data_IF_240366704963
#
_entry.id   IF_240366704963
#
_cell.length_a   1.000
_cell.length_b   1.000
_cell.length_c   1.000
_cell.angle_alpha   90.00
_cell.angle_beta   90.00
_cell.angle_gamma   90.00
#
_symmetry.space_group_name_H-M   'P 1'
#
loop_
_entity.id
_entity.type
_entity.pdbx_description
1 polymer ?
#
# COMPACT_ATOMS: atom_id res chain seq x y z
N UNK A 1 20.07 -61.04 22.95
CA UNK A 1 20.21 -59.52 22.59
C UNK A 1 20.69 -58.75 21.98
N UNK A 2 20.53 -58.48 20.81
CA UNK A 2 20.82 -57.41 19.83
C UNK A 2 20.23 -57.07 18.46
N UNK A 3 19.62 -55.78 18.41
CA UNK A 3 18.42 -55.67 17.31
C UNK A 3 18.85 -55.80 15.93
N UNK A 4 18.74 -56.14 14.80
CA UNK A 4 18.37 -56.02 13.11
C UNK A 4 17.64 -54.69 13.00
N UNK A 5 18.26 -53.60 12.97
CA UNK A 5 17.58 -52.17 12.67
C UNK A 5 17.18 -52.39 11.33
N UNK A 6 16.12 -53.21 10.15
CA UNK A 6 15.73 -52.77 9.01
C UNK A 6 15.36 -51.14 8.38
N UNK A 7 16.70 -50.87 8.24
CA UNK A 7 16.28 -49.55 7.53
C UNK A 7 15.17 -49.73 6.36
N UNK A 8 13.94 -48.85 6.52
CA UNK A 8 12.92 -48.52 5.88
C UNK A 8 13.31 -47.40 5.01
N UNK A 9 13.82 -47.05 3.51
CA UNK A 9 13.60 -46.31 2.77
C UNK A 9 11.85 -45.93 2.78
N UNK A 10 11.95 -44.81 3.39
CA UNK A 10 10.71 -43.80 3.01
C UNK A 10 10.88 -43.19 1.62
N UNK A 11 10.50 -43.58 0.23
CA UNK A 11 10.27 -42.75 -0.57
C UNK A 11 8.99 -42.07 -0.35
N UNK A 12 9.67 -40.81 0.49
CA UNK A 12 8.23 -40.13 0.46
C UNK A 12 8.30 -39.75 -0.70
N UNK A 13 7.14 -40.26 -1.61
CA UNK A 13 6.93 -39.55 -3.01
C UNK A 13 5.80 -37.83 -3.18
N UNK A 14 6.63 -37.14 -2.81
CA UNK A 14 6.03 -35.62 -3.09
C UNK A 14 5.88 -35.64 -4.45
N UNK A 15 4.17 -35.38 -4.79
CA UNK A 15 3.76 -35.20 -5.68
C UNK A 15 3.80 -34.04 -6.32
N UNK A 16 5.43 -33.62 -6.62
CA UNK A 16 5.63 -32.18 -7.40
C UNK A 16 4.05 -31.79 -8.25
N UNK A 17 3.08 -31.13 -7.58
CA UNK A 17 2.08 -31.01 -8.63
C UNK A 17 3.18 -30.04 -9.77
N UNK A 18 2.48 -29.84 -11.29
CA UNK A 18 3.00 -28.81 -12.01
C UNK A 18 2.00 -27.59 -12.06
N UNK A 19 3.26 -26.72 -11.58
CA UNK A 19 4.68 -26.40 -12.12
C UNK A 19 4.93 -24.89 -12.03
N UNK A 20 3.74 -23.77 -11.85
CA UNK A 20 4.13 -22.47 -11.85
C UNK A 20 3.35 -21.94 -10.70
N UNK A 21 4.37 -20.98 -9.75
CA UNK A 21 3.72 -20.44 -8.40
C UNK A 21 3.12 -19.38 -9.20
N UNK A 22 2.05 -18.99 -8.82
CA UNK A 22 1.28 -17.69 -8.84
C UNK A 22 2.19 -16.58 -8.96
N UNK A 23 2.06 -15.69 -9.55
CA UNK A 23 2.92 -14.18 -9.96
C UNK A 23 1.96 -13.11 -9.98
N UNK A 24 1.96 -11.86 -9.77
CA UNK A 24 1.43 -10.62 -9.41
C UNK A 24 1.39 -9.69 -10.91
N UNK A 25 0.39 -9.29 -11.40
CA UNK A 25 -0.15 -8.34 -12.00
C UNK A 25 -0.74 -6.81 -11.38
N UNK A 26 0.14 -5.98 -11.34
CA UNK A 26 0.00 -4.54 -10.65
C UNK A 26 -0.17 -3.21 -11.10
N UNK A 27 -1.70 -3.24 -11.45
CA UNK A 27 -2.15 -2.27 -12.16
C UNK A 27 -2.59 -1.01 -11.32
N UNK A 28 -2.16 -0.14 -11.73
CA UNK A 28 -2.35 1.78 -10.98
C UNK A 28 -1.38 1.59 -9.76
N UNK A 29 0.55 0.62 -10.10
CA UNK A 29 1.09 0.35 -9.74
C UNK A 29 1.77 1.21 -8.94
N UNK A 30 1.89 2.60 -9.13
CA UNK A 30 2.35 3.43 -8.55
C UNK A 30 3.87 3.22 -8.09
N UNK A 31 4.80 3.54 -7.33
CA UNK A 31 5.53 3.79 -6.53
C UNK A 31 6.10 1.98 -5.82
N UNK A 32 5.20 1.22 -6.08
CA UNK A 32 5.41 -0.41 -6.60
C UNK A 32 5.19 -1.00 -4.61
N UNK A 33 4.00 -0.57 -4.22
CA UNK A 33 3.54 -0.66 -2.80
C UNK A 33 2.91 -2.25 -2.68
N UNK A 34 2.23 -2.80 -3.52
CA UNK A 34 1.59 -3.59 -4.08
C UNK A 34 2.99 -4.76 -4.24
N UNK A 35 3.37 -4.29 -5.28
CA UNK A 35 4.57 -5.15 -5.98
C UNK A 35 5.43 -5.47 -4.73
N UNK A 36 5.85 -4.55 -4.00
CA UNK A 36 7.09 -4.76 -2.65
C UNK A 36 6.15 -5.46 -1.68
N UNK A 37 5.17 -5.85 -1.57
CA UNK A 37 4.27 -6.80 -0.69
C UNK A 37 4.47 -8.36 -1.12
N UNK A 38 4.05 -8.04 -2.05
CA UNK A 38 4.31 -9.20 -3.57
C UNK A 38 5.79 -10.38 -2.99
N UNK A 39 6.62 -8.96 -3.49
CA UNK A 39 7.95 -9.77 -2.30
C UNK A 39 8.01 -10.41 -1.26
N UNK A 40 7.57 -9.40 -0.33
CA UNK A 40 7.86 -9.56 0.86
C UNK A 40 7.00 -11.39 0.87
N UNK A 41 5.78 -11.49 0.23
CA UNK A 41 5.05 -12.85 0.16
C UNK A 41 5.90 -14.11 -0.64
N UNK A 42 6.96 -13.88 -1.02
CA UNK A 42 7.26 -14.54 -2.25
C UNK A 42 6.30 -14.75 -3.86
N UNK A 43 6.09 -13.82 -4.03
CA UNK A 43 5.51 -13.85 -4.74
C UNK A 43 6.40 -12.77 -6.29
N UNK A 44 6.43 -13.04 -7.23
CA UNK A 44 7.10 -12.16 -8.23
C UNK A 44 5.74 -11.26 -9.66
N UNK A 45 6.38 -10.13 -8.93
CA UNK A 45 5.53 -8.80 -9.90
C UNK A 45 6.51 -8.94 -11.25
N UNK A 46 5.47 -9.67 -12.25
CA UNK A 46 5.52 -9.93 -13.64
C UNK A 46 5.15 -8.81 -14.60
N UNK A 47 4.41 -8.03 -14.27
CA UNK A 47 3.67 -7.12 -15.04
C UNK A 47 3.29 -5.73 -14.24
N UNK A 48 3.70 -4.97 -14.03
CA UNK A 48 3.33 -3.18 -13.65
C UNK A 48 2.74 -2.13 -14.63
N UNK A 49 1.72 -1.74 -14.43
CA UNK A 49 1.14 -0.69 -15.20
C UNK A 49 1.12 0.60 -14.34
N UNK A 50 1.36 1.80 -14.73
CA UNK A 50 0.56 3.03 -14.27
C UNK A 50 1.09 4.19 -15.93
N UNK A 51 0.14 5.10 -16.10
CA UNK A 51 0.39 6.22 -16.44
C UNK A 51 1.06 7.26 -16.58
N UNK A 52 1.81 7.41 -15.02
CA UNK A 52 2.89 8.08 -15.20
C UNK A 52 4.69 7.35 -14.51
N UNK A 53 5.18 8.64 -15.85
CA UNK A 53 6.46 7.24 -16.14
C UNK A 53 7.17 7.32 -14.73
N UNK A 54 7.22 8.33 -14.20
CA UNK A 54 8.01 8.79 -13.05
C UNK A 54 7.56 7.47 -12.22
N UNK A 55 6.52 7.64 -11.73
CA UNK A 55 6.11 6.24 -10.84
C UNK A 55 6.69 4.45 -11.29
N UNK A 56 6.82 4.76 -12.44
CA UNK A 56 7.09 3.51 -13.40
C UNK A 56 9.13 3.24 -13.32
N UNK A 57 9.43 4.17 -13.01
CA UNK A 57 10.82 4.60 -13.06
C UNK A 57 11.48 3.94 -11.49
N UNK A 58 10.71 4.99 -10.91
CA UNK A 58 10.81 4.67 -9.40
C UNK A 58 10.61 2.62 -8.95
N UNK A 59 9.30 2.41 -10.26
CA UNK A 59 9.02 1.05 -9.61
C UNK A 59 10.32 0.59 -10.20
N UNK A 60 10.95 0.37 -11.25
CA UNK A 60 11.70 -0.14 -12.20
C UNK A 60 13.45 -0.32 -11.42
N UNK A 61 13.47 0.50 -10.41
CA UNK A 61 14.95 0.60 -9.78
C UNK A 61 14.74 -0.34 -8.49
N UNK A 62 13.13 -0.86 -8.18
CA UNK A 62 13.24 -1.50 -6.88
C UNK A 62 12.40 -2.67 -7.35
N UNK A 63 11.64 -3.26 -8.52
CA UNK A 63 11.52 -4.45 -9.03
C UNK A 63 12.19 -4.47 -10.67
N UNK A 64 13.13 -4.59 -10.82
CA UNK A 64 13.79 -4.72 -12.09
C UNK A 64 13.52 -5.39 -12.93
N UNK A 65 12.91 -6.87 -12.16
CA UNK A 65 12.40 -8.39 -12.76
C UNK A 65 11.20 -7.88 -13.87
N UNK A 66 9.87 -6.81 -13.35
CA UNK A 66 9.11 -6.69 -13.90
C UNK A 66 9.05 -6.27 -15.51
N UNK A 67 8.13 -6.34 -16.13
CA UNK A 67 7.71 -5.73 -17.27
C UNK A 67 6.31 -4.65 -16.86
N UNK A 68 7.48 -3.11 -17.27
CA UNK A 68 6.65 -2.35 -17.39
C UNK A 68 6.28 -1.62 -18.14
N UNK A 69 4.76 -1.10 -18.14
CA UNK A 69 3.90 -0.30 -19.18
C UNK A 69 3.02 0.98 -19.26
N UNK A 70 3.37 2.19 -19.31
CA UNK A 70 2.96 3.13 -19.38
C UNK A 70 2.04 2.86 -20.32
N UNK A 71 0.87 2.89 -19.67
CA UNK A 71 -0.64 3.24 -20.28
C UNK A 71 -1.56 3.80 -18.73
N UNK A 72 -2.03 3.89 -19.95
CA UNK A 72 -3.49 4.64 -19.46
C UNK A 72 -4.97 4.17 -18.99
N UNK A 73 -4.82 3.49 -17.83
CA UNK A 73 -6.26 2.42 -17.48
C UNK A 73 -7.75 3.23 -17.38
N UNK A 74 -8.30 2.26 -17.97
CA UNK A 74 -9.82 3.00 -18.08
C UNK A 74 -10.49 2.97 -19.43
N UNK A 75 -9.86 2.47 -20.02
CA UNK A 75 -10.34 2.89 -21.59
C UNK A 75 -9.99 1.46 -22.24
N UNK A 76 -9.29 1.52 -23.17
CA UNK A 76 -9.44 0.14 -24.57
C UNK A 76 -8.40 -0.84 -24.04
N UNK A 77 -8.52 -1.86 -24.15
CA UNK A 77 -8.14 -3.24 -23.21
C UNK A 77 -6.71 -3.40 -24.50
N UNK A 78 -6.87 -3.37 -25.55
CA UNK A 78 -6.15 -3.89 -26.42
C UNK A 78 -4.32 -4.01 -26.07
N UNK A 79 -3.94 -3.06 -25.62
CA UNK A 79 -2.77 -2.54 -25.09
C UNK A 79 -2.12 -3.11 -24.15
N UNK A 80 -3.29 -3.20 -23.31
CA UNK A 80 -3.00 -3.96 -21.80
C UNK A 80 -2.81 -5.37 -21.52
N UNK A 81 -4.02 -5.56 -22.65
CA UNK A 81 -4.17 -7.24 -23.17
C UNK A 81 -2.63 -7.89 -24.05
N UNK A 82 -2.19 -7.23 -24.27
CA UNK A 82 -0.44 -7.37 -24.80
C UNK A 82 0.27 -7.39 -23.98
N UNK A 83 0.12 -6.59 -23.22
CA UNK A 83 1.59 -6.70 -22.30
C UNK A 83 1.23 -7.83 -21.19
N UNK A 84 0.13 -8.15 -20.67
CA UNK A 84 -0.59 -8.96 -19.62
C UNK A 84 -0.57 -10.51 -20.75
N UNK A 85 -0.73 -10.74 -21.60
CA UNK A 85 -0.20 -11.97 -22.53
C UNK A 85 1.37 -12.04 -22.16
N UNK A 86 2.00 -11.01 -23.08
CA UNK A 86 3.59 -11.17 -22.91
C UNK A 86 4.24 -11.28 -21.54
N UNK A 87 3.70 -11.08 -20.49
CA UNK A 87 4.17 -11.23 -19.13
C UNK A 87 4.23 -12.25 -18.49
N UNK A 88 2.95 -12.66 -18.62
CA UNK A 88 2.32 -13.73 -17.55
C UNK A 88 2.23 -15.21 -18.32
N UNK A 89 1.98 -14.88 -19.38
CA UNK A 89 2.27 -16.18 -20.42
C UNK A 89 1.00 -17.33 -19.81
N UNK A 90 1.36 -18.69 -19.72
CA UNK A 90 0.05 -19.86 -19.27
C UNK A 90 0.24 -19.48 -17.41
N UNK A 91 1.37 -18.56 -16.74
CA UNK A 91 1.10 -18.60 -15.47
C UNK A 91 0.15 -17.94 -14.93
N UNK A 92 -1.02 -19.40 -13.39
CA UNK A 92 -1.59 -18.49 -12.87
C UNK A 92 -0.88 -17.40 -12.35
N UNK A 93 -1.83 -16.23 -11.95
CA UNK A 93 -1.62 -14.65 -11.60
C UNK A 93 -2.49 -14.02 -10.80
N UNK A 94 -2.11 -13.52 -10.05
CA UNK A 94 -3.29 -12.51 -8.83
C UNK A 94 -3.09 -11.11 -9.78
N UNK A 95 -4.57 -10.67 -9.73
CA UNK A 95 -4.54 -9.19 -10.35
C UNK A 95 -5.15 -8.00 -9.49
N UNK A 96 -4.05 -7.16 -9.10
CA UNK A 96 -4.35 -6.45 -8.32
C UNK A 96 -4.62 -4.72 -8.89
N UNK A 97 -5.26 -4.45 -8.47
CA UNK A 97 -5.75 -3.05 -9.22
C UNK A 97 -6.14 -1.67 -8.12
N UNK A 98 -5.59 -0.93 -7.90
CA UNK A 98 -5.59 0.52 -6.63
C UNK A 98 -5.64 1.52 -7.70
N UNK A 99 -6.66 2.25 -8.56
CA UNK A 99 -7.31 3.28 -9.27
C UNK A 99 -6.81 4.52 -8.23
N UNK A 100 -6.57 6.11 -8.79
CA UNK A 100 -6.51 7.16 -7.96
C UNK A 100 -7.65 7.48 -7.27
N UNK A 101 -7.48 7.58 -5.66
CA UNK A 101 -8.81 7.55 -4.88
C UNK A 101 -8.64 9.47 -4.62
N UNK A 102 -8.19 10.49 -5.23
CA UNK A 102 -7.89 11.50 -5.47
C UNK A 102 -9.48 12.19 -5.15
N UNK A 103 -10.04 12.26 -5.84
CA UNK A 103 -11.09 12.34 -5.96
C UNK A 103 -12.99 12.25 -5.31
N UNK A 104 -12.68 10.81 -4.80
CA UNK A 104 -13.42 10.41 -3.46
C UNK A 104 -13.12 10.80 -2.34
N UNK A 105 -11.27 10.82 -2.17
CA UNK A 105 -10.38 11.14 -0.61
C UNK A 105 -11.38 12.35 0.43
N UNK A 106 -11.73 11.86 1.35
CA UNK A 106 -12.01 12.97 2.52
C UNK A 106 -10.88 14.11 2.82
N UNK A 107 -9.56 13.60 2.53
CA UNK A 107 -8.76 14.47 2.31
C UNK A 107 -8.38 15.89 1.26
N UNK A 108 -9.45 15.37 0.26
CA UNK A 108 -9.86 16.63 -0.83
C UNK A 108 -10.84 17.43 -0.42
N UNK A 109 -10.60 18.79 -0.19
CA UNK A 109 -11.19 19.72 0.00
C UNK A 109 -12.15 20.47 -1.14
N UNK A 110 -11.95 19.40 -2.25
CA UNK A 110 -12.46 20.02 -3.36
C UNK A 110 -12.88 19.20 -4.37
N UNK A 111 -13.84 18.63 -3.48
CA UNK A 111 -14.71 16.86 -4.49
C UNK A 111 -15.55 17.70 -5.52
N UNK A 112 -15.87 17.47 -6.53
CA UNK A 112 -16.66 17.63 -7.62
C UNK A 112 -17.24 16.45 -8.02
N UNK A 113 -18.34 17.11 -8.26
CA UNK A 113 -19.93 15.40 -8.49
C UNK A 113 -18.94 15.15 -9.99
N UNK A 114 -18.96 15.38 -10.62
CA UNK A 114 -18.28 14.55 -11.40
C UNK A 114 -17.12 14.10 -11.69
N UNK A 115 -15.88 14.62 -10.58
CA UNK A 115 -14.68 13.61 -10.33
C UNK A 115 -14.91 12.41 -9.52
N UNK A 116 -16.31 12.53 -8.31
CA UNK A 116 -16.77 11.21 -7.76
C UNK A 116 -17.40 10.40 -8.77
N UNK A 117 -17.87 11.04 -9.93
CA UNK A 117 -18.73 10.20 -10.92
C UNK A 117 -17.14 9.30 -11.96
N UNK A 118 -16.60 10.14 -12.01
CA UNK A 118 -15.46 9.48 -13.26
C UNK A 118 -14.91 8.61 -12.06
N UNK A 119 -14.86 8.29 -10.66
CA UNK A 119 -13.69 7.53 -10.14
C UNK A 119 -14.57 6.13 -10.02
N UNK A 120 -16.35 6.35 -10.23
CA UNK A 120 -16.84 5.56 -10.31
C UNK A 120 -16.74 4.37 -11.15
N UNK A 121 -16.79 5.56 -12.65
CA UNK A 121 -16.82 4.89 -13.57
C UNK A 121 -15.61 3.80 -13.98
N UNK A 122 -14.13 4.52 -12.90
CA UNK A 122 -13.01 3.68 -13.48
C UNK A 122 -13.29 2.77 -12.58
N UNK A 123 -13.68 2.24 -11.42
CA UNK A 123 -13.74 1.48 -10.15
C UNK A 123 -14.86 0.07 -11.08
N UNK A 124 -15.69 0.32 -12.19
CA UNK A 124 -16.65 -0.21 -12.83
C UNK A 124 -15.69 -0.78 -13.81
N UNK A 125 -15.32 0.25 -14.88
CA UNK A 125 -14.15 -0.29 -15.63
C UNK A 125 -13.09 -2.01 -15.12
N UNK A 126 -12.52 -1.30 -14.06
CA UNK A 126 -11.44 -2.36 -13.24
C UNK A 126 -12.50 -4.11 -12.64
N UNK A 127 -13.87 -3.41 -12.49
CA UNK A 127 -14.48 -4.73 -11.38
C UNK A 127 -14.97 -5.57 -13.52
N UNK A 128 -14.93 -5.08 -14.66
CA UNK A 128 -15.46 -5.18 -15.71
C UNK A 128 -14.14 -6.22 -16.48
N UNK A 129 -12.93 -5.60 -16.14
CA UNK A 129 -11.74 -5.75 -16.60
C UNK A 129 -11.30 -7.28 -15.88
N UNK A 130 -11.72 -7.36 -14.32
CA UNK A 130 -11.44 -8.65 -13.79
C UNK A 130 -12.14 -9.54 -14.26
N UNK A 131 -13.30 -9.33 -14.50
CA UNK A 131 -14.05 -10.76 -15.38
C UNK A 131 -13.42 -11.11 -16.96
N UNK A 132 -12.60 -9.71 -17.84
CA UNK A 132 -12.58 -9.92 -19.40
C UNK A 132 -11.56 -10.20 -19.94
N UNK A 133 -10.26 -10.19 -18.96
CA UNK A 133 -8.98 -10.24 -19.05
C UNK A 133 -8.61 -11.67 -19.63
N UNK A 134 -8.20 -11.81 -20.67
CA UNK A 134 -7.27 -12.94 -20.94
C UNK A 134 -5.93 -13.35 -21.00
N UNK A 135 -4.87 -14.31 -20.64
CA UNK A 135 -5.93 -15.22 -19.34
C UNK A 135 -6.55 -15.21 -18.65
N UNK A 136 -7.63 -15.48 -17.84
CA UNK A 136 -8.43 -15.25 -16.94
C UNK A 136 -7.81 -15.16 -15.35
N UNK A 137 -7.81 -14.02 -14.56
CA UNK A 137 -6.98 -13.87 -13.29
C UNK A 137 -6.94 -15.05 -12.49
N UNK A 138 -6.37 -16.05 -11.65
CA UNK A 138 -6.79 -17.03 -10.72
C UNK A 138 -7.91 -16.03 -9.63
N UNK A 139 -6.85 -14.97 -8.97
CA UNK A 139 -7.75 -14.24 -8.04
C UNK A 139 -7.13 -12.73 -8.56
N UNK A 140 -8.13 -12.08 -7.58
CA UNK A 140 -7.97 -10.67 -8.25
C UNK A 140 -8.76 -9.33 -6.98
N UNK A 141 -7.90 -8.28 -6.70
CA UNK A 141 -8.29 -7.54 -6.09
C UNK A 141 -8.45 -5.92 -6.45
N UNK A 142 -9.20 -5.21 -5.74
CA UNK A 142 -9.72 -3.60 -5.96
C UNK A 142 -9.26 -3.17 -4.57
N UNK A 143 -8.17 -1.88 -4.33
CA UNK A 143 -8.04 -1.28 -3.56
C UNK A 143 -8.89 0.36 -3.92
N UNK A 144 -9.48 0.54 -2.67
CA UNK A 144 -9.67 2.04 -2.67
C UNK A 144 -9.79 2.98 -1.28
N UNK A 145 -9.70 3.69 -1.06
CA UNK A 145 -10.40 4.88 -0.22
C UNK A 145 -11.75 4.99 0.30
N UNK A 146 -11.65 4.52 1.47
CA UNK A 146 -12.67 4.00 2.99
C UNK A 146 -13.56 5.16 2.36
N UNK A 147 -14.76 6.12 1.53
CA UNK A 147 -15.50 7.18 1.05
C UNK A 147 -16.64 6.66 0.84
N UNK A 148 -17.81 7.47 1.52
CA UNK A 148 -19.14 7.12 1.10
C UNK A 148 -19.56 6.45 -0.31
N UNK A 149 -19.37 7.73 -1.00
CA UNK A 149 -19.75 7.36 -2.14
C UNK A 149 -19.12 5.77 -2.62
N UNK A 150 -18.09 5.61 -2.54
CA UNK A 150 -17.48 4.14 -2.54
C UNK A 150 -18.12 2.72 -1.95
N UNK A 151 -18.19 2.79 -0.97
CA UNK A 151 -19.23 1.92 0.04
C UNK A 151 -20.52 1.82 -0.44
N UNK A 152 -21.03 2.77 -0.88
CA UNK A 152 -22.32 2.62 -1.44
C UNK A 152 -22.69 2.13 -2.70
N UNK A 153 -21.75 2.74 -3.73
CA UNK A 153 -21.89 2.17 -5.20
C UNK A 153 -21.14 0.85 -4.71
N UNK A 154 -20.61 0.24 -3.68
CA UNK A 154 -20.12 -0.97 -4.18
C UNK A 154 -19.74 -1.66 -3.04
N UNK A 155 -21.27 -2.69 -2.91
CA UNK A 155 -21.90 -3.17 -1.05
C UNK A 155 -20.83 -4.18 -1.19
N UNK A 156 -20.66 -5.01 -2.20
CA UNK A 156 -19.68 -6.20 -1.95
C UNK A 156 -18.19 -6.21 -1.52
N UNK A 157 -18.03 -5.20 -0.53
CA UNK A 157 -16.35 -5.36 -0.41
C UNK A 157 -15.80 -5.28 1.36
N UNK A 158 -14.71 -5.16 1.94
CA UNK A 158 -14.44 -5.54 3.43
C UNK A 158 -13.74 -4.24 3.36
N UNK A 159 -14.02 -3.95 4.77
CA UNK A 159 -12.96 -2.44 5.30
C UNK A 159 -11.73 -3.16 5.42
N UNK A 160 -10.85 -2.87 5.17
CA UNK A 160 -9.39 -3.15 5.71
C UNK A 160 -8.78 -1.93 6.42
N UNK A 161 -8.29 -2.53 7.75
CA UNK A 161 -7.73 -1.78 8.72
C UNK A 161 -6.12 -2.31 9.07
N UNK A 162 -5.36 -1.16 8.29
CA UNK A 162 -4.04 -1.21 7.24
C UNK A 162 -3.23 -1.37 8.96
N UNK A 163 -3.41 -0.75 10.43
CA UNK A 163 -2.82 -1.33 11.58
C UNK A 163 -2.98 -2.56 12.14
N UNK A 164 -3.66 -3.54 11.36
CA UNK A 164 -3.94 -4.81 11.77
C UNK A 164 -2.71 -5.26 10.60
N UNK A 165 -2.13 -4.80 9.89
CA UNK A 165 -1.21 -5.87 9.03
C UNK A 165 0.48 -5.40 9.46
N UNK A 166 0.42 -4.75 10.24
CA UNK A 166 2.08 -4.17 10.20
C UNK A 166 2.54 -3.37 9.94
N UNK A 167 1.05 -2.13 9.54
CA UNK A 167 1.64 -0.68 9.04
C UNK A 167 1.24 -0.14 10.51
N UNK A 168 2.24 0.83 10.72
CA UNK A 168 2.43 2.07 11.80
C UNK A 168 1.66 3.11 12.34
N UNK A 169 0.65 3.12 11.34
CA UNK A 169 -0.81 4.09 10.59
C UNK A 169 -1.88 3.25 11.17
N UNK A 170 -2.81 4.13 11.53
CA UNK A 170 -4.29 4.35 11.55
C UNK A 170 -4.68 4.18 10.04
N UNK A 171 -5.01 3.58 8.84
CA UNK A 171 -5.18 3.91 7.21
C UNK A 171 -6.78 2.66 7.50
N UNK A 172 -7.94 3.54 6.75
CA UNK A 172 -8.49 1.93 6.55
C UNK A 172 -8.57 2.69 4.54
N UNK A 173 -8.93 1.43 4.32
CA UNK A 173 -9.55 0.98 2.71
C UNK A 173 -10.81 -0.08 2.46
N UNK A 174 -11.46 0.31 1.72
CA UNK A 174 -11.75 -0.57 1.09
C UNK A 174 -10.90 -1.63 -0.19
N UNK A 175 -11.88 -3.05 0.40
CA UNK A 175 -10.96 -3.76 -0.77
C UNK A 175 -12.58 -4.67 -1.02
N UNK A 176 -12.30 -4.78 -2.30
CA UNK A 176 -13.27 -5.48 -3.42
C UNK A 176 -12.35 -6.95 -4.22
N UNK A 177 -12.84 -8.02 -4.08
CA UNK A 177 -11.91 -9.22 -4.83
C UNK A 177 -12.85 -10.25 -4.86
N UNK A 178 -11.57 -11.40 -5.18
CA UNK A 178 -12.49 -13.28 -4.98
C UNK A 178 -12.77 -13.17 -3.38
N UNK A 179 -13.87 -13.51 -3.20
CA UNK A 179 -14.47 -13.51 -1.83
C UNK A 179 -13.63 -14.88 -0.89
N UNK A 180 -12.74 -15.88 -1.12
CA UNK A 180 -12.11 -16.76 -1.04
C UNK A 180 -10.76 -15.65 -0.35
N UNK A 181 -10.20 -15.10 -1.12
CA UNK A 181 -9.06 -13.87 -0.52
C UNK A 181 -9.78 -12.96 0.59
N UNK A 182 -10.97 -12.75 0.22
CA UNK A 182 -11.34 -11.43 1.30
C UNK A 182 -11.77 -11.95 2.76
N UNK A 183 -12.37 -13.03 2.73
CA UNK A 183 -12.67 -13.65 4.05
C UNK A 183 -11.32 -14.25 4.71
N UNK A 184 -10.37 -15.15 3.69
CA UNK A 184 -9.11 -15.09 4.30
C UNK A 184 -8.39 -13.89 4.95
N UNK A 185 -8.21 -12.82 4.67
CA UNK A 185 -7.87 -11.84 4.78
C UNK A 185 -8.73 -10.84 6.18
N UNK A 186 -9.53 -11.56 6.14
CA UNK A 186 -10.35 -11.03 7.38
C UNK A 186 -10.14 -12.04 8.63
N UNK A 187 -9.73 -13.18 8.60
CA UNK A 187 -9.66 -14.11 9.40
C UNK A 187 -8.02 -14.11 9.78
N UNK A 188 -7.17 -13.34 8.71
CA UNK A 188 -5.40 -13.09 9.32
C UNK A 188 -5.65 -12.76 10.46
N UNK A 189 -4.35 -13.26 11.35
CA UNK A 189 -3.73 -12.70 12.62
C UNK A 189 -3.53 -11.27 12.48
N UNK A 190 -3.80 -10.74 13.50
CA UNK A 190 -3.58 -8.86 13.35
C UNK A 190 -2.16 -9.16 14.37
N UNK A 191 -1.48 -8.08 13.36
CA UNK A 191 -0.03 -7.62 13.43
C UNK A 191 -0.45 -6.31 13.80
N UNK A 192 0.27 -5.32 14.39
CA UNK A 192 0.43 -4.05 14.77
C UNK A 192 1.88 -3.60 14.96
N UNK A 193 2.23 -2.75 14.34
CA UNK A 193 3.41 -2.16 14.96
C UNK A 193 2.91 0.04 15.10
N UNK A 194 4.25 0.22 15.73
CA UNK A 194 4.16 1.71 16.66
C UNK A 194 5.01 2.94 15.24
N UNK A 195 5.12 3.91 15.24
CA UNK A 195 6.10 4.48 14.67
C UNK A 195 7.63 4.37 15.91
N UNK A 196 7.95 4.45 17.02
CA UNK A 196 8.91 4.18 17.43
C UNK A 196 9.31 2.70 17.28
N UNK A 197 8.84 1.59 17.11
CA UNK A 197 9.16 0.31 16.26
C UNK A 197 9.97 0.32 14.66
N UNK A 198 9.30 1.17 13.75
CA UNK A 198 9.76 1.50 12.50
C UNK A 198 10.78 2.48 12.55
N UNK A 199 10.81 3.75 13.40
CA UNK A 199 11.57 4.69 12.86
C UNK A 199 12.78 5.00 13.24
N UNK A 200 13.10 3.70 14.87
CA UNK A 200 14.23 3.19 15.43
C UNK A 200 15.77 3.08 14.56
N UNK A 201 15.49 2.32 13.29
CA UNK A 201 16.40 1.69 12.17
C UNK A 201 16.95 2.82 11.94
N UNK A 202 16.86 4.45 11.35
CA UNK A 202 17.63 5.55 10.70
C UNK A 202 18.20 5.79 11.57
N UNK A 203 17.76 6.22 12.78
CA UNK A 203 18.59 7.16 14.15
C UNK A 203 17.72 6.55 15.33
N UNK A 204 18.76 6.97 16.47
CA UNK A 204 18.25 6.74 18.19
C UNK A 204 17.32 7.99 17.98
N UNK A 205 16.21 8.01 18.83
CA UNK A 205 15.10 8.93 18.82
C UNK A 205 15.14 9.94 19.35
N UNK A 206 16.22 10.06 20.02
CA UNK A 206 16.97 11.21 20.60
C UNK A 206 17.07 12.78 19.63
N UNK A 207 17.38 12.23 18.38
CA UNK A 207 17.56 13.07 17.12
C UNK A 207 16.33 13.46 16.93
N UNK A 208 14.92 13.12 16.93
CA UNK A 208 14.12 13.34 16.21
C UNK A 208 13.36 14.52 17.03
N UNK A 209 14.47 14.50 18.40
CA UNK A 209 13.28 15.56 19.87
C UNK A 209 13.80 16.98 18.95
N UNK A 210 12.59 18.06 19.45
CA UNK A 210 12.39 19.03 19.26
C UNK A 210 12.63 19.44 20.71
N UNK A 211 13.57 19.69 21.60
CA UNK A 211 13.12 20.14 23.01
C UNK A 211 12.18 21.10 22.84
N UNK A 212 11.01 21.02 23.81
CA UNK A 212 9.94 21.64 24.54
C UNK A 212 10.21 23.34 24.53
N UNK A 213 9.64 24.35 23.29
CA UNK A 213 10.10 25.40 23.66
C UNK A 213 11.48 25.67 22.36
N UNK A 214 11.86 24.54 21.61
CA UNK A 214 12.77 25.00 20.56
C UNK A 214 11.48 25.62 19.26
N UNK A 215 11.81 26.63 19.03
CA UNK A 215 10.80 27.05 18.22
C UNK A 215 11.29 26.86 16.70
N UNK A 216 10.07 25.87 16.18
CA UNK A 216 9.88 25.52 14.59
C UNK A 216 9.96 27.06 14.27
N UNK A 217 10.95 27.51 12.89
CA UNK A 217 10.66 28.43 12.78
C UNK A 217 9.49 29.11 11.77
N UNK A 218 8.88 28.17 11.12
CA UNK A 218 7.67 27.61 10.89
C UNK A 218 6.20 28.06 11.74
N UNK A 219 6.47 27.08 12.74
CA UNK A 219 5.67 27.65 13.74
C UNK A 219 5.23 29.32 14.34
N UNK A 220 6.49 29.63 14.42
CA UNK A 220 6.68 30.99 15.00
C UNK A 220 5.95 32.67 14.03
N UNK A 221 6.00 31.47 12.36
CA UNK A 221 5.79 32.20 11.52
C UNK A 221 4.34 32.42 11.48
N UNK A 222 3.92 31.09 11.81
CA UNK A 222 2.33 30.81 11.80
C UNK A 222 1.43 31.71 12.89
N UNK A 223 2.15 31.73 13.94
CA UNK A 223 1.76 32.01 15.19
C UNK A 223 1.44 33.86 14.83
N UNK A 224 2.81 34.30 14.54
CA UNK A 224 2.55 35.50 14.30
C UNK A 224 1.87 36.20 13.38
N UNK A 225 1.65 35.30 12.13
CA UNK A 225 0.53 35.60 11.25
C UNK A 225 -1.10 35.35 11.84
N UNK A 226 -1.02 34.40 12.90
CA UNK A 226 -2.57 34.34 13.44
C UNK A 226 -2.46 35.78 14.46
N UNK A 227 -1.48 36.64 14.83
CA UNK A 227 -1.68 37.26 16.23
C UNK A 227 -1.89 38.69 15.12
N UNK A 228 -1.51 38.69 13.73
CA UNK A 228 -1.52 40.40 13.04
C UNK A 228 -2.56 39.80 12.46
N UNK A 229 -3.95 39.56 12.75
CA UNK A 229 -5.63 38.95 12.20
C UNK A 229 -5.43 38.62 10.65
N UNK A 230 -4.76 38.26 9.74
CA UNK A 230 -4.18 38.18 9.07
C UNK A 230 -4.36 36.55 8.64
N UNK A 231 -5.57 36.22 8.25
CA UNK A 231 -6.63 35.07 8.29
C UNK A 231 -6.46 33.95 9.69
N UNK A 232 -7.63 33.02 10.02
CA UNK A 232 -7.96 32.89 10.89
C UNK A 232 -6.68 31.00 10.52
N UNK A 233 -5.59 31.52 11.24
CA UNK A 233 -4.66 30.41 11.88
C UNK A 233 -5.61 29.68 12.68
N UNK A 234 -6.53 28.68 12.50
CA UNK A 234 -6.54 27.79 13.99
C UNK A 234 -5.44 27.89 14.81
N UNK A 235 -5.43 27.61 15.83
CA UNK A 235 -4.62 26.76 17.00
C UNK A 235 -5.75 25.73 17.11
N UNK A 236 -5.76 24.78 16.31
CA UNK A 236 -6.21 23.48 15.84
C UNK A 236 -4.86 22.50 16.09
N UNK A 237 -3.51 22.95 16.21
CA UNK A 237 -2.61 22.20 15.78
C UNK A 237 -2.33 21.22 17.22
N UNK A 238 -3.62 20.71 18.01
CA UNK A 238 -3.19 19.98 19.68
C UNK A 238 -3.82 18.84 19.10
N UNK A 239 -5.30 18.96 18.20
CA UNK A 239 -5.97 17.56 17.81
C UNK A 239 -5.10 16.84 17.19
N UNK A 240 -4.12 16.73 16.36
CA UNK A 240 -3.51 15.41 15.22
C UNK A 240 -2.73 15.32 16.14
N UNK A 241 -1.86 15.63 16.92
CA UNK A 241 -0.62 14.97 17.68
C UNK A 241 -0.83 13.47 18.22
N UNK A 242 0.03 12.32 17.70
CA UNK A 242 0.24 11.26 18.16
C UNK A 242 1.50 10.76 19.08
N UNK A 243 1.56 10.32 19.59
CA UNK A 243 2.57 9.25 21.11
C UNK A 243 2.66 8.42 19.61
N UNK A 244 4.47 8.16 19.92
CA UNK A 244 5.33 7.22 19.14
C UNK A 244 4.80 5.87 19.75
N UNK A 245 3.98 5.83 20.40
CA UNK A 245 3.43 4.31 21.39
C UNK A 245 2.84 3.52 20.79
N UNK A 246 1.57 4.73 19.12
CA UNK A 246 0.46 4.41 18.72
C UNK A 246 0.76 4.61 17.67
N UNK A 247 0.18 3.95 16.73
CA UNK A 247 -0.38 4.15 15.35
C UNK A 247 -0.08 5.76 14.50
N UNK A 248 0.41 6.31 13.95
CA UNK A 248 -0.04 7.51 13.78
C UNK A 248 -1.12 7.66 12.86
N UNK A 249 -1.60 8.49 12.82
CA UNK A 249 -2.63 8.75 11.76
C UNK A 249 -2.19 8.62 9.90
N UNK A 250 -3.33 8.49 9.19
CA UNK A 250 -3.05 8.29 7.76
C UNK A 250 -2.01 9.32 6.71
N UNK A 251 -0.97 8.84 6.61
CA UNK A 251 0.34 9.16 6.39
C UNK A 251 -0.29 9.87 4.57
N UNK A 252 -0.42 11.14 4.38
CA UNK A 252 -0.96 12.29 3.39
C UNK A 252 -0.10 13.43 2.89
N UNK A 253 -0.86 14.66 2.40
CA UNK A 253 0.88 15.31 1.33
C UNK A 253 0.38 16.38 3.17
N UNK A 254 0.07 16.72 3.98
CA UNK A 254 -0.19 17.20 5.02
C UNK A 254 0.92 16.47 6.18
N UNK A 255 1.23 17.41 7.00
CA UNK A 255 2.17 17.22 8.41
C UNK A 255 2.15 16.08 9.16
N UNK A 256 2.65 14.83 9.63
CA UNK A 256 2.05 14.69 10.96
C UNK A 256 2.85 15.24 11.98
N UNK A 257 2.29 15.18 13.08
CA UNK A 257 2.67 15.54 14.29
C UNK A 257 2.83 14.74 15.59
N UNK A 258 4.37 14.29 16.10
CA UNK A 258 4.38 12.77 16.84
C UNK A 258 4.72 13.59 18.11
N UNK A 259 4.56 12.81 19.52
CA UNK A 259 5.38 12.77 20.30
C UNK A 259 6.10 12.25 21.15
N UNK A 260 6.86 12.10 21.85
CA UNK A 260 8.03 10.96 22.60
C UNK A 260 7.10 11.60 23.72
N UNK A 261 6.29 10.55 24.41
CA UNK A 261 5.87 11.00 25.77
C UNK A 261 6.81 10.33 27.22
N UNK A 262 7.54 9.76 26.97
CA UNK A 262 8.69 9.48 28.28
C UNK A 262 9.92 10.57 28.13
N UNK A 263 9.93 11.24 27.38
CA UNK A 263 11.16 12.56 27.14
C UNK A 263 10.12 14.26 27.20
N UNK A 264 8.68 13.76 27.51
CA UNK A 264 8.23 15.35 26.82
C UNK A 264 8.49 15.90 25.79
N UNK A 265 8.74 15.31 24.77
CA UNK A 265 9.25 15.96 23.23
C UNK A 265 8.71 15.58 21.85
N UNK A 266 8.55 16.83 21.53
CA UNK A 266 8.37 16.99 19.74
C UNK A 266 8.90 16.26 19.16
N UNK A 267 8.10 15.24 18.40
CA UNK A 267 9.30 14.91 16.93
C UNK A 267 8.95 15.80 15.59
N UNK A 268 9.99 16.21 15.56
CA UNK A 268 10.03 17.50 13.97
C UNK A 268 9.53 16.52 13.01
N UNK A 269 8.97 17.68 11.91
CA UNK A 269 8.55 16.86 10.73
C UNK A 269 9.38 15.88 10.21
N UNK A 270 8.42 14.77 9.75
CA UNK A 270 9.30 13.84 8.95
C UNK A 270 9.68 13.81 7.49
N UNK A 271 10.51 13.08 7.30
CA UNK A 271 11.03 13.62 5.69
C UNK A 271 10.71 11.89 4.85
N UNK A 272 10.42 12.58 3.59
CA UNK A 272 10.01 11.11 2.39
C UNK A 272 10.38 10.18 3.15
N UNK A 273 11.87 9.58 3.54
CA UNK A 273 12.20 8.43 3.50
C UNK A 273 11.52 7.66 5.20
N UNK A 274 11.60 8.52 5.83
CA UNK A 274 10.46 8.50 7.57
C UNK A 274 9.10 8.29 7.10
N UNK A 275 8.74 8.58 6.07
CA UNK A 275 6.73 8.28 5.76
C UNK A 275 6.68 7.37 5.05
N UNK A 276 8.10 6.83 4.28
CA UNK A 276 7.92 5.77 3.37
C UNK A 276 7.88 4.13 4.44
N UNK A 277 8.56 4.47 5.49
CA UNK A 277 8.92 3.49 6.46
C UNK A 277 7.66 3.08 7.10
N UNK A 278 7.04 3.96 7.43
CA UNK A 278 5.56 4.87 8.59
C UNK A 278 4.43 3.80 7.47
N UNK A 279 4.32 3.48 6.23
CA UNK A 279 3.97 2.91 5.04
C UNK A 279 4.15 1.13 4.80
N UNK A 280 5.36 1.12 5.46
CA UNK A 280 5.97 -0.28 5.88
C UNK A 280 7.11 -0.62 4.53
N UNK A 281 7.13 0.40 3.90
CA UNK A 281 8.64 0.33 2.59
C UNK A 281 9.71 -0.05 3.43
N UNK A 282 10.59 -0.79 3.18
CA UNK A 282 11.88 -1.12 3.31
C UNK A 282 12.96 0.40 3.67
N UNK A 283 13.46 0.29 4.17
CA UNK A 283 14.90 1.46 4.28
C UNK A 283 15.70 1.66 3.05
N UNK A 284 15.80 0.32 2.45
CA UNK A 284 16.98 0.79 0.85
C UNK A 284 15.63 1.23 -0.34
N UNK A 285 14.54 0.93 0.20
CA UNK A 285 13.29 0.89 -1.24
C UNK A 285 14.19 2.54 -2.03
N UNK A 286 14.25 2.54 -2.95
CA UNK A 286 14.44 4.19 -3.95
C UNK A 286 13.80 4.45 -4.75
N UNK A 287 13.43 5.93 -4.16
CA UNK A 287 12.55 6.47 -4.71
C UNK A 287 12.87 7.64 -5.85
N UNK A 288 14.66 7.76 -5.85
CA UNK A 288 15.25 8.30 -6.48
C UNK A 288 14.54 9.82 -7.68
N UNK A 289 14.06 10.73 -6.70
CA UNK A 289 13.17 11.55 -7.43
C UNK A 289 13.87 13.06 -6.72
N UNK A 290 14.15 14.26 -7.47
CA UNK A 290 14.76 15.09 -6.56
C UNK A 290 13.93 16.36 -6.07
N UNK A 291 12.40 15.83 -6.45
CA UNK A 291 11.57 16.71 -5.75
C UNK A 291 10.87 15.59 -4.72
N UNK A 292 11.16 15.63 -2.85
CA UNK A 292 10.64 15.64 -2.02
C UNK A 292 9.22 15.40 -1.97
N UNK A 293 8.32 16.43 -2.35
CA UNK A 293 7.08 16.32 -2.48
C UNK A 293 6.51 15.17 -3.55
N UNK A 294 7.20 14.67 -4.38
CA UNK A 294 6.23 13.82 -5.49
C UNK A 294 7.15 12.68 -4.44
N UNK A 295 8.08 12.22 -4.10
CA UNK A 295 8.23 10.89 -2.88
C UNK A 295 7.32 11.17 -1.84
N UNK A 296 7.03 11.81 -1.42
CA UNK A 296 5.47 11.84 -0.05
C UNK A 296 4.06 11.23 -0.45
N UNK A 297 3.95 11.91 -1.98
CA UNK A 297 2.98 11.68 -3.22
C UNK A 297 2.44 10.19 -3.19
N UNK A 298 4.01 9.61 -3.49
CA UNK A 298 3.88 8.42 -4.17
C UNK A 298 3.51 7.75 -2.74
N UNK A 299 4.33 8.09 -1.97
CA UNK A 299 4.39 7.17 -0.62
C UNK A 299 2.62 7.03 -0.11
N UNK A 300 2.40 8.27 0.15
CA UNK A 300 0.81 8.26 0.58
C UNK A 300 -0.61 7.88 -0.64
N UNK A 301 -0.13 7.99 -1.50
CA UNK A 301 -0.82 6.66 -2.58
C UNK A 301 -0.48 5.44 -2.52
N UNK A 302 0.22 4.96 -2.22
CA UNK A 302 0.33 3.95 -2.07
C UNK A 302 -0.31 2.60 -1.59
N UNK A 303 -0.76 1.89 -1.67
CA UNK A 303 -1.10 0.55 -0.94
C UNK A 303 0.14 -0.05 -0.28
N UNK A 304 0.30 0.45 1.60
CA UNK A 304 0.64 -0.24 2.65
C UNK A 304 1.29 -1.86 1.87
N UNK A 305 2.91 -1.98 1.72
CA UNK A 305 3.30 -3.34 1.50
C UNK A 305 3.04 -4.47 2.24
N UNK A 306 2.72 -4.29 3.63
CA UNK A 306 2.50 -5.27 4.62
C UNK A 306 0.90 -5.79 4.44
N UNK A 307 0.28 -4.88 3.72
CA UNK A 307 -1.05 -5.17 3.54
C UNK A 307 -0.86 -5.86 2.08
N UNK A 308 -0.47 -5.70 0.97
CA UNK A 308 -0.38 -6.07 0.41
C UNK A 308 0.15 -7.85 0.27
N UNK A 309 1.39 -7.70 1.19
CA UNK A 309 1.58 -8.53 1.80
C UNK A 309 1.03 -10.10 1.98
N UNK A 310 -0.01 -9.63 2.46
CA UNK A 310 -1.14 -10.36 3.58
C UNK A 310 -2.17 -11.16 2.65
N UNK A 311 -2.50 -9.72 1.45
CA UNK A 311 -3.47 -9.97 0.02
C UNK A 311 -3.05 -11.32 -0.74
N UNK A 312 -1.60 -11.11 -0.72
CA UNK A 312 -1.31 -11.86 -1.89
C UNK A 312 -1.00 -13.76 -0.79
N UNK A 313 -0.90 -13.82 0.17
CA UNK A 313 -0.77 -14.91 0.70
C UNK A 313 -1.67 -15.83 0.88
N UNK A 314 -2.83 -14.88 0.92
CA UNK A 314 -3.92 -15.21 1.09
C UNK A 314 -4.86 -15.92 -0.46
N UNK A 315 -3.79 -15.23 -1.49
CA UNK A 315 -4.22 -15.21 -3.09
C UNK A 315 -3.85 -17.18 -2.93
N UNK A 316 -2.04 -16.65 -2.70
CA UNK A 316 -0.57 -18.27 -2.44
C UNK A 316 -2.00 -19.42 -2.13
N UNK A 317 -2.64 -19.53 -1.23
CA UNK A 317 -3.53 -20.45 -0.50
C UNK A 317 -4.83 -20.53 -0.61
N UNK A 318 -5.19 -19.63 -1.64
CA UNK A 318 -6.59 -20.08 -2.51
C UNK A 318 -6.09 -20.65 -3.53
N UNK A 319 -5.09 -20.15 -4.45
CA UNK A 319 -4.48 -21.04 -5.56
C UNK A 319 -4.19 -22.43 -5.29
N UNK A 320 -3.54 -22.82 -3.49
CA UNK A 320 -2.85 -23.75 -3.56
C UNK A 320 -3.86 -25.03 -3.02
N UNK A 321 -5.17 -24.45 -2.67
CA UNK A 321 -6.21 -25.29 -2.06
C UNK A 321 -7.04 -26.05 -3.37
N UNK A 322 -6.95 -27.47 -2.97
CA UNK A 322 -7.61 -28.34 -4.00
C UNK A 322 -9.11 -27.75 -4.03
N UNK A 323 -9.28 -28.13 -5.79
CA UNK A 323 -10.74 -27.65 -5.80
C UNK A 323 -11.69 -28.53 -5.03
#
# INVERSE_FOLDING_TARGET
MHTRATSRMHTAGAARSSGHTLCLVDLFCGAGGVSHGAAMAGVECVLAVDSNQLCLDVHKANHPGAHHACIILGGELSELQQALTAAVGNRPYHLHMSPECKRVSRANCCRTEEGVESTISLMQWCLTLARRLQPEPATWTLEQAHAFEVYTAFPQHIVVRCEQFGVAQTRKRILMGTPQVLQRLQEAPIQTRTPAQVLTHLRPLRQYLLKLGTTNTSIKKKEQQAAEGRKHTRIATMQFVRPLSVPTYTVTQKNLFLVDTRTRSIVRTLNSRELSLLQGFPPQYQFALRRQKDVVRMVANAVPPPVAAAILKCALEVVAAPA
#
